data_IF_872076182531
#
_entry.id   IF_872076182531
#
_cell.length_a   1.000
_cell.length_b   1.000
_cell.length_c   1.000
_cell.angle_alpha   90.00
_cell.angle_beta   90.00
_cell.angle_gamma   90.00
#
_symmetry.space_group_name_H-M   'P 1'
#
loop_
_entity.id
_entity.type
_entity.pdbx_description
1 polymer ?
#
# COMPACT_ATOMS: atom_id res chain seq x y z
N UNK A 1 -11.81 -15.84 15.17
CA UNK A 1 -10.80 -14.77 14.11
C UNK A 1 -11.76 -13.46 13.90
N UNK A 2 -11.55 -12.73 14.95
CA UNK A 2 -13.07 -11.37 14.42
C UNK A 2 -11.77 -10.25 14.52
N UNK A 3 -11.02 -10.12 13.59
CA UNK A 3 -10.44 -8.74 13.34
C UNK A 3 -11.83 -8.28 11.97
N UNK A 4 -11.58 -6.95 12.16
CA UNK A 4 -12.50 -6.42 10.90
C UNK A 4 -12.43 -7.27 10.06
N UNK A 5 -12.65 -7.76 8.95
CA UNK A 5 -12.52 -9.16 8.06
C UNK A 5 -12.04 -7.90 6.82
N UNK A 6 -12.79 -6.84 6.48
CA UNK A 6 -12.77 -5.82 5.50
C UNK A 6 -11.49 -4.91 5.81
N UNK A 7 -11.34 -4.40 6.89
CA UNK A 7 -9.57 -3.48 6.99
C UNK A 7 -8.49 -4.42 6.90
N UNK A 8 -8.89 -5.74 7.39
CA UNK A 8 -7.35 -6.70 6.89
C UNK A 8 -7.40 -7.16 5.26
N UNK A 9 -8.30 -7.05 5.18
CA UNK A 9 -8.63 -7.32 3.35
C UNK A 9 -8.14 -6.29 2.31
N UNK A 10 -8.02 -5.12 2.60
CA UNK A 10 -7.81 -3.80 2.29
C UNK A 10 -6.13 -3.98 2.56
N UNK A 11 -5.73 -3.80 3.62
CA UNK A 11 -4.53 -3.76 4.37
C UNK A 11 -3.58 -4.89 3.60
N UNK A 12 -4.36 -6.23 3.03
CA UNK A 12 -3.38 -7.14 2.38
C UNK A 12 -3.27 -7.05 0.61
N UNK A 13 -4.53 -6.34 0.48
CA UNK A 13 -4.20 -6.07 -1.04
C UNK A 13 -3.44 -4.84 -0.92
N UNK A 14 -3.51 -3.84 -0.16
CA UNK A 14 -2.15 -3.21 -0.57
C UNK A 14 -0.96 -3.21 -0.20
N UNK A 15 -0.94 -3.90 0.69
CA UNK A 15 0.65 -4.82 0.76
C UNK A 15 0.97 -5.48 -0.17
N UNK A 16 -0.17 -6.48 -0.55
CA UNK A 16 -0.17 -7.32 -1.67
C UNK A 16 0.45 -6.79 -2.99
N UNK A 17 0.16 -4.99 -3.56
CA UNK A 17 0.32 -4.67 -4.27
C UNK A 17 1.65 -3.84 -4.17
N UNK A 18 2.03 -3.36 -3.21
CA UNK A 18 3.16 -2.37 -2.61
C UNK A 18 4.46 -3.84 -3.39
N UNK A 19 4.09 -4.96 -2.49
CA UNK A 19 5.61 -6.16 -2.47
C UNK A 19 6.68 -6.01 -3.70
N UNK A 20 6.34 -5.77 -5.18
CA UNK A 20 7.44 -5.52 -5.72
C UNK A 20 7.94 -4.52 -5.99
N UNK A 21 7.25 -3.25 -5.65
CA UNK A 21 8.02 -1.52 -5.57
C UNK A 21 8.93 -1.91 -3.91
N UNK A 22 8.02 -2.14 -3.25
CA UNK A 22 9.02 -2.85 -2.25
C UNK A 22 10.02 -3.29 -1.99
N UNK A 23 10.05 -4.64 -2.72
CA UNK A 23 11.11 -5.45 -3.14
C UNK A 23 12.04 -4.46 -4.07
N UNK A 24 12.25 -3.73 -4.70
CA UNK A 24 13.19 -3.35 -5.60
C UNK A 24 14.38 -2.20 -4.28
N UNK A 25 14.17 -1.32 -3.47
CA UNK A 25 15.34 -1.16 -2.70
C UNK A 25 15.94 -2.36 -2.54
N UNK A 26 15.40 -3.25 -1.49
CA UNK A 26 15.71 -4.09 -0.59
C UNK A 26 16.88 -4.58 -1.67
N UNK A 27 16.51 -5.31 -3.10
CA UNK A 27 17.67 -5.67 -3.47
C UNK A 27 18.59 -5.46 -4.16
N UNK A 28 18.64 -3.52 -4.47
CA UNK A 28 19.30 -3.12 -4.65
C UNK A 28 20.75 -2.73 -3.72
N UNK A 29 20.40 -2.68 -2.20
CA UNK A 29 21.04 -2.47 -1.08
C UNK A 29 21.73 -3.71 -0.85
N UNK A 30 20.74 -5.04 -0.91
CA UNK A 30 21.71 -6.62 -0.79
C UNK A 30 22.28 -6.53 -1.85
N UNK A 31 22.30 -6.82 -2.77
CA UNK A 31 23.28 -6.71 -4.39
C UNK A 31 24.18 -5.92 -4.21
N UNK A 32 24.48 -4.46 -3.55
CA UNK A 32 25.23 -3.89 -3.55
C UNK A 32 25.95 -3.14 -4.73
N UNK A 33 26.89 -2.66 -5.03
CA UNK A 33 27.44 -1.92 -6.29
C UNK A 33 27.48 -0.46 -5.74
N UNK A 34 28.05 0.59 -6.51
CA UNK A 34 27.95 1.93 -6.70
C UNK A 34 26.99 2.91 -7.10
N UNK A 35 25.50 2.25 -7.26
CA UNK A 35 24.39 2.77 -7.75
C UNK A 35 23.17 2.03 -7.21
N UNK A 36 24.21 1.48 -6.41
CA UNK A 36 22.75 0.94 -5.07
C UNK A 36 21.77 2.01 -3.96
N UNK A 37 22.80 2.91 -3.61
CA UNK A 37 21.76 3.70 -2.87
C UNK A 37 21.14 4.71 -3.33
N UNK A 38 21.72 5.35 -4.84
CA UNK A 38 20.91 5.91 -5.84
C UNK A 38 19.43 5.50 -6.38
N UNK A 39 19.72 3.72 -6.52
CA UNK A 39 18.58 3.27 -6.90
C UNK A 39 17.68 2.94 -5.61
N UNK A 40 18.14 2.38 -4.93
CA UNK A 40 17.03 2.41 -3.47
C UNK A 40 16.27 3.97 -2.71
N UNK A 41 17.09 4.85 -3.07
CA UNK A 41 16.63 6.35 -3.32
C UNK A 41 15.30 6.65 -3.81
N UNK A 42 15.56 6.28 -5.50
CA UNK A 42 15.06 6.64 -6.21
C UNK A 42 13.38 5.86 -6.31
N UNK A 43 13.47 4.67 -6.27
CA UNK A 43 12.62 3.54 -6.07
C UNK A 43 11.57 4.05 -4.86
N UNK A 44 12.18 4.45 -3.26
CA UNK A 44 11.17 4.97 -2.45
C UNK A 44 10.77 6.26 -2.59
N UNK A 45 11.16 7.11 -3.15
CA UNK A 45 10.61 8.07 -3.58
C UNK A 45 9.82 8.61 -4.64
N UNK A 46 10.25 7.95 -5.93
CA UNK A 46 9.42 7.59 -7.13
C UNK A 46 8.36 7.16 -7.05
N UNK A 47 7.61 5.78 -5.62
CA UNK A 47 6.60 5.13 -5.48
C UNK A 47 6.04 6.32 -5.26
N UNK A 48 5.63 7.12 -4.28
CA UNK A 48 4.63 8.56 -3.96
C UNK A 48 4.44 9.23 -5.06
N UNK A 49 5.55 9.75 -5.69
CA UNK A 49 5.31 10.56 -6.78
C UNK A 49 4.33 10.28 -8.00
N UNK A 50 4.53 8.46 -8.01
CA UNK A 50 3.85 8.25 -9.56
C UNK A 50 2.54 7.82 -8.67
N UNK A 51 2.38 7.55 -7.41
CA UNK A 51 0.87 6.98 -6.91
C UNK A 51 0.28 9.20 -7.24
N UNK A 52 0.26 9.98 -6.58
CA UNK A 52 0.24 11.54 -6.18
C UNK A 52 0.12 11.98 -8.14
N UNK A 53 1.01 11.97 -8.86
CA UNK A 53 0.23 12.34 -10.67
C UNK A 53 -0.03 11.35 -10.94
N UNK A 54 0.55 9.93 -11.30
CA UNK A 54 -0.29 9.23 -12.49
C UNK A 54 -1.27 8.64 -12.09
N UNK A 55 -0.83 8.22 -10.78
CA UNK A 55 -2.70 7.35 -9.94
C UNK A 55 -3.62 8.29 -10.21
N UNK A 56 -3.21 9.19 -8.66
CA UNK A 56 -4.63 10.58 -9.33
C UNK A 56 -5.13 11.19 -10.09
N UNK A 57 -3.85 11.27 -11.84
CA UNK A 57 -4.81 11.16 -12.81
C UNK A 57 -5.20 10.59 -13.10
N UNK A 58 -5.21 8.92 -13.43
CA UNK A 58 -5.77 8.23 -14.17
C UNK A 58 -7.07 7.91 -13.02
N UNK A 59 -7.29 7.88 -11.72
CA UNK A 59 -8.58 7.85 -10.68
C UNK A 59 -9.34 8.82 -11.39
N UNK A 60 -8.88 10.33 -11.22
CA UNK A 60 -9.59 11.12 -11.42
C UNK A 60 -9.94 11.18 -12.95
N UNK A 61 -9.52 10.75 -14.03
CA UNK A 61 -9.95 10.55 -15.29
C UNK A 61 -11.27 9.81 -15.60
N UNK A 62 -10.60 8.52 -14.43
CA UNK A 62 -11.78 7.12 -14.90
C UNK A 62 -13.12 8.00 -14.08
N UNK A 63 -13.20 8.38 -12.83
CA UNK A 63 -14.31 9.07 -12.21
C UNK A 63 -14.83 10.27 -12.88
N UNK A 64 -13.96 11.18 -13.92
CA UNK A 64 -14.75 11.89 -14.77
C UNK A 64 -15.49 11.24 -16.14
N UNK A 65 -14.79 9.76 -16.25
CA UNK A 65 -15.67 9.06 -17.65
C UNK A 65 -17.00 8.80 -17.38
N UNK A 66 -17.34 8.49 -16.43
CA UNK A 66 -18.61 8.00 -15.18
C UNK A 66 -19.44 9.15 -15.95
N UNK A 67 -20.51 8.66 -16.35
CA UNK A 67 -21.58 9.14 -16.79
C UNK A 67 -22.77 9.26 -16.10
N UNK A 68 -22.82 8.44 -14.60
CA UNK A 68 -23.90 8.68 -14.12
C UNK A 68 -23.86 9.48 -12.80
N UNK A 69 -22.39 9.37 -12.24
CA UNK A 69 -21.93 9.63 -11.30
C UNK A 69 -20.39 10.36 -11.12
N UNK A 70 -20.30 11.18 -11.90
CA UNK A 70 -18.62 11.70 -11.81
C UNK A 70 -18.52 12.64 -10.85
N UNK A 71 -18.86 12.20 -9.29
CA UNK A 71 -17.83 12.70 -8.02
C UNK A 71 -17.75 11.37 -7.32
N UNK A 72 -16.45 12.12 -6.50
CA UNK A 72 -15.99 11.10 -5.41
C UNK A 72 -16.15 11.06 -4.57
N UNK A 73 -16.85 9.93 -3.46
CA UNK A 73 -17.64 10.36 -2.27
C UNK A 73 -16.41 9.36 -1.29
N UNK A 74 -15.01 9.89 -1.11
CA UNK A 74 -14.14 9.51 -0.53
C UNK A 74 -14.71 9.73 1.27
N UNK A 75 -14.21 9.34 2.34
CA UNK A 75 -14.56 9.48 3.35
C UNK A 75 -12.86 10.71 3.68
N UNK A 76 -13.32 11.83 3.79
CA UNK A 76 -12.76 12.79 3.14
C UNK A 76 -11.89 12.87 4.91
N UNK A 77 -12.15 12.10 6.19
CA UNK A 77 -11.81 12.10 7.51
C UNK A 77 -10.93 11.14 7.63
N UNK A 78 -10.78 9.88 6.62
CA UNK A 78 -9.81 8.90 6.42
C UNK A 78 -8.84 9.13 5.80
N UNK A 79 -9.14 9.74 4.59
CA UNK A 79 -7.86 10.69 3.31
C UNK A 79 -7.74 11.56 3.93
N UNK A 80 -7.87 12.48 4.57
CA UNK A 80 -6.96 13.29 5.37
C UNK A 80 -6.17 12.85 6.38
N UNK A 81 -6.35 12.15 7.03
CA UNK A 81 -5.33 11.03 8.18
C UNK A 81 -4.51 10.21 7.39
N UNK A 82 -4.79 9.74 6.51
CA UNK A 82 -3.77 8.84 5.70
C UNK A 82 -2.72 9.88 5.30
N UNK A 83 -3.34 10.82 4.25
CA UNK A 83 -2.49 11.92 3.34
C UNK A 83 -1.73 12.26 4.48
N UNK A 84 -1.80 13.34 5.58
CA UNK A 84 -1.57 13.86 7.17
C UNK A 84 -0.09 13.00 7.25
N UNK A 85 -0.55 11.68 7.91
CA UNK A 85 0.74 10.83 7.89
C UNK A 85 1.46 10.47 7.03
N UNK A 86 1.02 9.82 5.75
CA UNK A 86 1.80 9.74 4.90
C UNK A 86 2.96 11.47 4.38
N UNK A 87 2.96 12.29 4.45
CA UNK A 87 3.07 13.95 4.34
C UNK A 87 4.26 13.52 5.60
N UNK A 88 4.07 13.75 6.69
CA UNK A 88 4.56 13.51 7.92
C UNK A 88 5.82 12.85 7.75
N UNK A 89 5.52 10.84 7.27
CA UNK A 89 6.44 10.39 7.28
C UNK A 89 7.49 10.53 6.45
N UNK A 90 6.77 11.41 5.48
CA UNK A 90 7.23 11.51 4.04
C UNK A 90 8.53 12.88 4.12
N UNK A 91 8.22 13.71 5.25
CA UNK A 91 8.93 14.83 5.17
C UNK A 91 10.20 14.48 6.39
N UNK A 92 9.73 13.72 6.83
CA UNK A 92 10.70 13.35 8.04
C UNK A 92 12.10 12.26 7.26
N UNK A 93 11.28 11.43 6.18
CA UNK A 93 12.39 10.64 5.69
C UNK A 93 13.30 11.35 4.26
N UNK A 94 12.73 12.62 4.30
CA UNK A 94 13.42 13.81 3.44
C UNK A 94 14.76 14.60 3.71
N UNK A 95 14.27 15.08 5.17
CA UNK A 95 14.70 15.84 6.08
C UNK A 95 16.12 14.39 7.01
N UNK A 96 15.87 12.98 6.60
CA UNK A 96 17.06 12.43 7.16
C UNK A 96 18.05 11.98 6.14
N UNK A 97 17.91 12.80 4.87
CA UNK A 97 18.78 12.50 3.78
C UNK A 97 20.20 13.20 4.33
N UNK A 98 20.57 14.24 4.64
CA UNK A 98 21.56 14.60 5.17
C UNK A 98 21.90 14.63 6.84
N UNK A 99 21.32 13.58 7.25
CA UNK A 99 21.67 13.34 8.52
C UNK A 99 22.53 12.43 8.90
N UNK A 100 23.56 12.16 9.86
CA UNK A 100 24.42 11.24 10.32
C UNK A 100 23.54 9.73 10.37
N UNK A 101 24.54 8.84 10.08
CA UNK A 101 24.06 7.62 9.84
C UNK A 101 23.27 7.04 12.08
N UNK A 102 23.49 7.94 12.62
CA UNK A 102 22.91 7.34 13.97
C UNK A 102 21.65 8.56 13.93
N UNK A 103 21.66 9.52 13.52
CA UNK A 103 20.36 9.95 13.50
C UNK A 103 19.38 9.15 12.86
N UNK A 104 19.64 8.69 11.45
CA UNK A 104 19.11 8.39 10.22
C UNK A 104 18.36 6.48 10.93
N UNK A 105 19.20 6.08 11.92
CA UNK A 105 18.57 5.18 12.43
C UNK A 105 17.65 5.56 13.30
N UNK A 106 17.62 6.60 14.22
CA UNK A 106 16.54 6.28 15.11
C UNK A 106 15.79 7.18 14.36
N UNK A 107 15.26 7.93 13.15
CA UNK A 107 14.52 8.22 12.41
C UNK A 107 13.47 7.28 11.79
N UNK A 108 14.55 5.92 11.28
CA UNK A 108 14.08 5.12 10.77
C UNK A 108 13.33 4.02 11.64
N UNK A 109 13.67 3.51 12.66
CA UNK A 109 12.93 3.21 13.93
C UNK A 109 11.58 4.04 13.92
N UNK A 110 11.44 5.46 14.47
CA UNK A 110 10.27 6.35 14.64
C UNK A 110 9.24 5.95 13.46
N UNK A 111 10.15 6.09 12.12
CA UNK A 111 9.11 5.53 10.94
C UNK A 111 8.04 4.61 11.10
N UNK A 112 8.72 3.64 10.99
CA UNK A 112 8.71 2.01 11.71
C UNK A 112 7.15 2.08 12.85
N UNK A 113 7.46 2.95 13.89
CA UNK A 113 6.47 2.87 14.52
C UNK A 113 6.00 3.72 14.64
N UNK A 114 5.27 5.15 13.70
CA UNK A 114 4.84 5.70 13.31
C UNK A 114 3.66 4.48 12.17
N UNK A 115 3.82 3.76 11.41
CA UNK A 115 3.18 2.95 10.31
C UNK A 115 2.52 2.10 11.19
N UNK A 116 3.04 1.21 11.88
CA UNK A 116 2.64 0.72 12.94
C UNK A 116 1.37 1.31 13.78
N UNK A 117 1.66 2.39 14.42
CA UNK A 117 0.86 3.23 15.27
C UNK A 117 -0.55 3.15 13.86
N UNK A 118 0.03 3.59 12.94
CA UNK A 118 -1.19 4.48 11.85
C UNK A 118 -2.09 2.59 11.58
N UNK A 119 -1.20 1.27 10.85
CA UNK A 119 -1.66 0.56 10.62
C UNK A 119 -2.56 -0.10 12.23
N UNK A 120 -2.15 -0.11 13.12
CA UNK A 120 -2.93 -0.20 14.68
C UNK A 120 -4.28 0.71 14.48
N UNK A 121 -4.52 1.83 14.21
CA UNK A 121 -5.28 2.69 14.49
C UNK A 121 -6.58 2.73 13.33
N UNK A 122 -5.54 2.15 11.80
CA UNK A 122 -6.80 2.02 10.96
C UNK A 122 -7.69 0.82 11.34
N UNK A 123 -6.86 -0.41 12.03
CA UNK A 123 -7.75 -1.82 12.21
C UNK A 123 -8.22 -1.58 13.34
N UNK A 124 -8.60 -0.53 14.12
CA UNK A 124 -9.55 -0.03 15.78
C UNK A 124 -10.59 0.67 14.97
N UNK A 125 -10.19 1.50 13.99
CA UNK A 125 -11.25 2.60 13.55
C UNK A 125 -12.12 1.44 12.42
N UNK A 126 -12.07 0.88 12.14
CA UNK A 126 -13.01 -0.14 11.24
C UNK A 126 -13.49 -0.95 12.00
N UNK A 127 -15.18 -0.67 11.71
CA UNK A 127 -16.43 -0.90 11.91
C UNK A 127 -16.28 -1.92 11.38
N UNK A 128 -17.05 -3.62 11.95
CA UNK A 128 -16.93 -5.08 11.38
C UNK A 128 -18.59 -4.52 10.55
N UNK A 129 -19.23 -3.63 11.18
CA UNK A 129 -20.66 -3.41 10.90
C UNK A 129 -20.74 -3.09 9.40
N UNK A 130 -19.85 -2.19 8.91
CA UNK A 130 -20.13 -0.99 7.69
C UNK A 130 -19.58 -1.47 6.50
N UNK A 131 -18.35 -2.46 6.48
CA UNK A 131 -17.18 -3.43 5.91
C UNK A 131 -17.65 -4.22 5.60
N UNK A 132 -18.72 -5.18 4.51
CA UNK A 132 -19.14 -5.95 3.53
C UNK A 132 -18.02 -6.32 2.43
N UNK A 133 -16.96 -7.42 2.77
CA UNK A 133 -16.17 -8.08 1.54
C UNK A 133 -17.10 -8.08 0.47
N UNK A 134 -16.23 -7.60 -0.70
CA UNK A 134 -16.38 -8.34 -1.92
C UNK A 134 -16.56 -9.24 -2.23
N UNK A 135 -17.70 -10.34 -2.56
CA UNK A 135 -17.30 -11.71 -2.63
C UNK A 135 -16.58 -12.09 -3.53
N UNK A 136 -16.21 -13.62 -2.95
CA UNK A 136 -14.72 -14.15 -4.16
C UNK A 136 -15.36 -14.21 -5.06
N UNK A 137 -14.14 -14.03 -6.31
CA UNK A 137 -14.24 -14.39 -7.08
C UNK A 137 -14.65 -15.94 -7.38
N UNK A 138 -13.34 -16.58 -6.58
CA UNK A 138 -13.88 -18.19 -7.13
C UNK A 138 -14.96 -18.96 -6.18
N UNK A 139 -15.43 -18.10 -5.07
CA UNK A 139 -16.50 -18.98 -4.40
C UNK A 139 -17.72 -17.36 -4.46
N UNK A 140 -18.20 -16.96 -6.00
CA UNK A 140 -19.33 -15.99 -5.85
C UNK A 140 -20.59 -16.68 -5.15
N UNK A 141 -20.99 -17.66 -4.69
CA UNK A 141 -21.99 -17.64 -4.28
C UNK A 141 -22.30 -18.37 -2.72
N UNK A 142 -21.31 -18.41 -2.23
CA UNK A 142 -21.27 -19.32 -0.77
C UNK A 142 -21.28 -18.01 0.46
N UNK A 143 -21.84 -17.81 1.03
CA UNK A 143 -22.37 -16.78 1.71
C UNK A 143 -21.37 -16.47 2.98
N UNK A 144 -20.73 -17.81 3.09
CA UNK A 144 -19.43 -17.66 4.17
C UNK A 144 -17.87 -18.50 3.75
N UNK A 145 -17.25 -18.27 3.26
CA UNK A 145 -16.32 -18.54 2.03
C UNK A 145 -15.15 -19.27 3.27
N UNK A 146 -15.10 -20.19 2.99
CA UNK A 146 -13.90 -20.83 3.76
C UNK A 146 -12.45 -20.03 4.28
N UNK A 147 -11.96 -20.36 5.29
CA UNK A 147 -10.39 -19.25 5.46
C UNK A 147 -9.45 -20.04 4.15
N UNK A 148 -9.23 -21.02 3.79
CA UNK A 148 -8.39 -22.01 3.32
C UNK A 148 -8.68 -21.59 1.58
N UNK A 149 -10.07 -21.02 1.20
CA UNK A 149 -10.32 -20.68 -0.54
C UNK A 149 -10.07 -19.00 0.00
N UNK A 150 -9.74 -18.34 0.87
CA UNK A 150 -9.59 -16.73 0.57
C UNK A 150 -7.67 -17.08 0.32
N UNK A 151 -7.18 -17.68 1.60
CA UNK A 151 -6.12 -18.05 1.63
C UNK A 151 -5.42 -18.52 -0.27
N UNK A 152 -5.70 -18.75 -0.44
CA UNK A 152 -5.65 -19.60 -2.10
C UNK A 152 -5.96 -18.83 -2.84
N UNK A 153 -7.02 -17.67 -3.08
CA UNK A 153 -7.67 -16.76 -3.99
C UNK A 153 -6.35 -15.44 -3.41
N UNK A 154 -5.57 -15.49 -2.43
CA UNK A 154 -4.94 -14.55 -2.12
C UNK A 154 -3.34 -14.34 -2.62
N UNK A 155 -3.11 -16.03 -2.21
CA UNK A 155 -1.77 -16.30 -3.04
C UNK A 155 -1.99 -16.53 -4.64
N UNK A 156 -2.79 -17.14 -4.76
CA UNK A 156 -2.71 -16.64 -6.36
C UNK A 156 -2.39 -15.54 -6.90
N UNK A 157 -3.59 -14.68 -6.60
CA UNK A 157 -3.27 -13.12 -6.87
C UNK A 157 -1.72 -12.40 -6.58
N UNK A 158 -1.61 -12.82 -5.87
CA UNK A 158 -0.28 -12.34 -5.56
C UNK A 158 0.64 -12.40 -6.79
N UNK A 159 0.66 -14.28 -6.58
CA UNK A 159 1.82 -14.42 -7.46
C UNK A 159 1.10 -13.87 -8.98
N UNK A 160 -0.08 -13.59 -9.39
CA UNK A 160 -0.21 -13.43 -10.56
C UNK A 160 0.47 -12.12 -10.56
N UNK A 161 0.22 -10.96 -9.99
CA UNK A 161 0.77 -9.72 -9.92
C UNK A 161 2.18 -9.65 -9.90
N UNK A 162 3.15 -10.60 -9.82
CA UNK A 162 4.15 -11.08 -9.12
C UNK A 162 5.11 -11.17 -11.08
N UNK A 163 4.28 -12.25 -10.95
CA UNK A 163 4.73 -13.01 -12.54
C UNK A 163 4.35 -12.05 -13.65
N UNK A 164 3.24 -10.64 -13.54
CA UNK A 164 3.05 -9.63 -14.58
C UNK A 164 4.27 -8.97 -14.34
N UNK A 165 4.31 -8.54 -13.19
CA UNK A 165 5.42 -7.63 -13.20
C UNK A 165 7.03 -7.92 -13.66
N UNK A 166 6.88 -9.36 -13.59
CA UNK A 166 8.04 -9.84 -13.82
C UNK A 166 8.10 -9.74 -15.55
N UNK A 167 6.83 -9.95 -15.87
CA UNK A 167 7.09 -10.20 -17.58
C UNK A 167 7.05 -9.19 -18.14
N UNK A 168 6.78 -8.11 -17.61
CA UNK A 168 6.30 -6.18 -18.15
C UNK A 168 7.93 -5.84 -18.59
N UNK A 169 8.89 -6.43 -17.51
CA UNK A 169 9.94 -5.82 -17.34
C UNK A 169 11.26 -6.55 -18.52
N UNK A 170 10.81 -7.78 -19.08
CA UNK A 170 11.49 -8.80 -19.68
C UNK A 170 10.90 -8.26 -21.37
#
# INVERSE_FOLDING_TARGET
>A
MGLAAGATGSLLAALGTALPETTVPVVAIVRGGPDAEAVAVGAIVGAPFLLLTLGLAITGGAVMARRDDPELHPEVGQVRRDLATFLAGFAVLMLAIPLPRGVRIVLAVGLLLLYARHVHATLRGSDPATEHPEPLHLTRGAERPAGPAIAVQLVIGVALLIAGAELFVR
#
